data_IF_795309007578
#
_entry.id   IF_795309007578
#
_cell.length_a   1.000
_cell.length_b   1.000
_cell.length_c   1.000
_cell.angle_alpha   90.00
_cell.angle_beta   90.00
_cell.angle_gamma   90.00
#
_symmetry.space_group_name_H-M   'P 1'
#
loop_
_entity.id
_entity.type
_entity.pdbx_description
1 polymer ?
#
# COMPACT_ATOMS: atom_id res chain seq x y z
N UNK A 1 -21.35 -34.97 38.56
CA UNK A 1 -20.23 -34.65 38.18
C UNK A 1 -20.31 -33.43 37.90
N UNK A 2 -20.40 -32.58 38.67
CA UNK A 2 -20.29 -31.47 38.29
C UNK A 2 -18.83 -31.06 37.08
N UNK A 3 -19.11 -30.52 35.88
CA UNK A 3 -18.09 -30.05 35.04
C UNK A 3 -17.58 -28.94 35.22
N UNK A 4 -16.71 -28.57 35.80
CA UNK A 4 -16.13 -27.31 36.38
C UNK A 4 -15.62 -26.51 34.89
N UNK A 5 -16.42 -25.86 34.14
CA UNK A 5 -15.99 -24.90 32.88
C UNK A 5 -14.24 -24.10 33.52
N UNK A 6 -13.12 -25.20 33.51
CA UNK A 6 -12.54 -24.40 33.62
C UNK A 6 -11.64 -23.52 32.55
N UNK A 7 -12.09 -22.16 33.01
CA UNK A 7 -11.79 -21.14 32.08
C UNK A 7 -10.39 -20.92 31.92
N UNK A 8 -9.07 -21.55 30.93
CA UNK A 8 -7.92 -21.52 30.94
C UNK A 8 -7.48 -20.11 30.76
N UNK A 9 -7.22 -18.70 31.90
CA UNK A 9 -7.13 -18.16 31.42
C UNK A 9 -5.45 -17.85 31.62
N UNK A 10 -4.89 -18.40 30.22
CA UNK A 10 -3.72 -18.56 29.86
C UNK A 10 -2.67 -17.07 29.71
N UNK A 11 -2.70 -15.69 30.87
CA UNK A 11 -2.58 -14.71 30.13
C UNK A 11 -1.64 -14.87 31.54
N UNK A 12 0.06 -15.26 31.27
CA UNK A 12 1.05 -14.96 32.25
C UNK A 12 0.98 -13.91 32.92
N UNK A 13 2.05 -14.05 34.19
CA UNK A 13 2.12 -12.25 34.99
C UNK A 13 2.26 -11.38 34.23
N UNK A 14 1.06 -10.23 34.17
CA UNK A 14 1.19 -8.77 33.96
C UNK A 14 2.11 -8.02 34.90
N UNK A 15 2.88 -7.21 34.49
CA UNK A 15 3.51 -6.32 35.12
C UNK A 15 2.57 -4.78 35.21
N UNK A 16 2.68 -3.94 36.21
CA UNK A 16 2.34 -2.59 36.65
C UNK A 16 3.04 -1.90 35.19
N UNK A 17 2.15 -1.15 34.34
CA UNK A 17 2.79 -0.51 33.55
C UNK A 17 1.91 0.77 33.29
N UNK A 18 2.35 1.85 33.10
CA UNK A 18 1.79 3.11 32.74
C UNK A 18 1.00 3.30 31.75
N UNK A 19 -0.23 3.21 32.55
CA UNK A 19 -1.34 3.56 31.57
C UNK A 19 -1.59 4.96 30.60
N UNK A 20 -1.44 6.04 30.51
CA UNK A 20 -1.43 7.30 30.07
C UNK A 20 -0.55 7.32 29.13
N UNK A 21 0.21 6.44 28.74
CA UNK A 21 1.31 6.80 27.65
C UNK A 21 0.93 5.35 26.56
N UNK A 22 0.82 6.88 25.16
CA UNK A 22 0.05 6.19 24.28
C UNK A 22 1.57 6.15 23.28
N UNK A 23 1.38 4.77 22.40
CA UNK A 23 2.59 4.54 21.24
C UNK A 23 1.83 4.26 19.90
N UNK A 24 2.33 4.39 18.98
CA UNK A 24 1.22 4.61 18.30
C UNK A 24 1.56 3.05 17.53
N UNK A 25 2.19 2.20 18.12
CA UNK A 25 2.55 1.01 17.73
C UNK A 25 1.25 -0.08 18.59
N UNK A 26 1.60 0.51 19.91
CA UNK A 26 0.75 0.14 20.77
C UNK A 26 1.18 -0.35 22.26
N UNK A 27 0.98 0.02 23.49
CA UNK A 27 1.58 -0.52 24.45
C UNK A 27 1.92 -1.68 25.27
N UNK A 28 1.75 -1.63 26.30
CA UNK A 28 2.01 -3.55 27.20
C UNK A 28 1.08 -4.27 27.30
N UNK A 29 0.94 -5.30 26.24
CA UNK A 29 -0.05 -6.13 26.37
C UNK A 29 -1.10 -5.81 25.84
N UNK A 30 -1.34 -5.51 24.88
CA UNK A 30 -2.71 -4.47 23.74
C UNK A 30 -3.21 -5.56 23.28
N UNK A 31 -4.48 -5.71 24.24
CA UNK A 31 -5.96 -5.94 23.77
C UNK A 31 -6.71 -5.40 23.89
N UNK A 32 -7.23 -4.69 22.78
CA UNK A 32 -8.54 -3.69 22.32
C UNK A 32 -9.06 -4.71 21.67
N UNK A 33 -11.13 -4.70 22.94
CA UNK A 33 -12.02 -5.32 22.53
C UNK A 33 -12.53 -5.14 20.87
N UNK A 34 -12.25 -4.31 20.29
CA UNK A 34 -12.26 -3.81 18.87
C UNK A 34 -11.24 -4.66 17.76
N UNK A 35 -10.52 -5.55 17.82
CA UNK A 35 -9.41 -5.87 17.36
C UNK A 35 -9.67 -6.26 15.96
N UNK A 36 -10.95 -7.12 16.08
CA UNK A 36 -11.42 -7.84 14.26
C UNK A 36 -12.23 -6.70 13.55
N UNK A 37 -12.78 -5.60 14.19
CA UNK A 37 -13.19 -4.30 13.57
C UNK A 37 -12.58 -3.89 12.97
N UNK A 38 -11.31 -3.34 13.59
CA UNK A 38 -9.86 -2.54 13.34
C UNK A 38 -9.17 -3.17 12.47
N UNK A 39 -8.82 -4.53 12.20
CA UNK A 39 -8.24 -5.48 11.25
C UNK A 39 -9.09 -5.93 9.95
N UNK A 40 -10.29 -5.82 10.18
CA UNK A 40 -11.76 -6.21 8.95
C UNK A 40 -11.37 -4.59 8.15
N UNK A 41 -11.42 -3.40 9.19
CA UNK A 41 -10.97 -1.84 8.17
C UNK A 41 -10.00 -1.24 7.66
N UNK A 42 -9.09 -2.07 8.68
CA UNK A 42 -7.43 -1.88 8.02
C UNK A 42 -7.52 -2.59 6.47
N UNK A 43 -7.91 -4.34 6.24
CA UNK A 43 -8.23 -5.08 5.22
C UNK A 43 -8.57 -4.11 4.20
N UNK A 44 -9.75 -4.10 4.75
CA UNK A 44 -10.80 -2.95 3.44
C UNK A 44 -10.37 -2.34 3.04
N UNK A 45 -9.75 -1.39 3.67
CA UNK A 45 -9.22 0.09 3.13
C UNK A 45 -7.77 -0.50 2.09
N UNK A 46 -7.11 -1.17 2.68
CA UNK A 46 -5.51 -1.74 1.60
C UNK A 46 -6.30 -2.39 0.59
N UNK A 47 -7.26 -3.43 0.38
CA UNK A 47 -8.21 -3.78 -1.18
C UNK A 47 -8.97 -3.01 -1.81
N UNK A 48 -9.37 -1.99 -1.24
CA UNK A 48 -9.87 -1.17 -1.81
C UNK A 48 -9.03 0.48 -2.18
N UNK A 49 -7.94 0.55 -1.64
CA UNK A 49 -7.43 1.49 -2.42
C UNK A 49 -5.90 1.00 -3.06
N UNK A 50 -5.93 -0.80 -3.57
CA UNK A 50 -5.12 -1.97 -4.26
C UNK A 50 -5.85 -1.34 -5.67
N UNK A 51 -7.41 -1.89 -5.90
CA UNK A 51 -8.67 -1.90 -6.47
C UNK A 51 -8.49 -0.77 -6.91
N UNK A 52 -8.19 0.91 -6.33
CA UNK A 52 -8.35 1.61 -6.77
C UNK A 52 -7.11 2.35 -7.67
N UNK A 53 -6.32 1.77 -7.26
CA UNK A 53 -4.93 1.73 -7.87
C UNK A 53 -4.64 1.19 -9.32
N UNK A 54 -5.29 -0.02 -9.06
CA UNK A 54 -5.23 -0.77 -10.38
C UNK A 54 -6.03 -0.40 -11.78
N UNK A 55 -7.86 0.04 -11.08
CA UNK A 55 -8.33 1.00 -12.14
C UNK A 55 -7.95 2.31 -12.50
N UNK A 56 -7.51 3.20 -11.53
CA UNK A 56 -7.45 4.56 -11.78
C UNK A 56 -5.72 4.86 -11.92
N UNK A 57 -5.05 4.32 -11.57
CA UNK A 57 -3.53 4.65 -11.36
C UNK A 57 -3.28 4.07 -12.97
N UNK A 58 -3.24 3.57 -14.21
CA UNK A 58 -3.03 3.52 -15.32
C UNK A 58 -3.74 4.62 -16.23
N UNK A 59 -4.04 6.04 -15.40
CA UNK A 59 -5.22 6.93 -16.08
C UNK A 59 -4.35 8.22 -15.73
N UNK A 60 -3.54 7.93 -14.30
CA UNK A 60 -3.27 9.05 -13.43
C UNK A 60 -1.07 9.24 -14.17
N UNK A 61 -1.18 7.89 -14.63
CA UNK A 61 0.31 7.28 -14.70
C UNK A 61 -0.08 7.48 -15.89
N UNK A 62 0.48 8.60 -16.76
CA UNK A 62 1.05 8.57 -18.46
C UNK A 62 1.51 7.43 -18.97
N UNK A 63 0.56 6.51 -19.30
CA UNK A 63 1.73 5.00 -19.88
C UNK A 63 3.08 5.80 -20.52
N UNK A 64 4.09 5.56 -20.13
CA UNK A 64 5.47 5.64 -20.87
C UNK A 64 5.18 5.76 -22.43
N UNK A 65 5.23 6.80 -22.67
CA UNK A 65 5.02 6.87 -24.42
C UNK A 65 5.27 5.50 -24.83
N UNK A 66 4.25 4.62 -25.46
CA UNK A 66 4.99 3.50 -25.90
C UNK A 66 4.53 3.99 -27.63
N UNK A 67 5.08 5.20 -27.91
CA UNK A 67 4.94 5.75 -29.00
C UNK A 67 5.55 4.66 -30.10
N UNK A 68 4.71 3.92 -30.24
CA UNK A 68 4.29 3.32 -31.75
C UNK A 68 4.53 5.22 -32.74
N UNK A 69 5.79 5.20 -33.44
CA UNK A 69 5.97 6.81 -33.83
C UNK A 69 5.19 7.21 -35.00
N UNK A 70 3.82 7.57 -34.35
CA UNK A 70 2.71 7.94 -35.13
C UNK A 70 3.21 9.58 -34.97
N UNK A 71 3.79 10.20 -36.13
CA UNK A 71 4.08 11.23 -36.70
C UNK A 71 4.25 12.33 -35.84
N UNK A 72 4.76 12.67 -34.62
CA UNK A 72 4.84 13.53 -33.73
C UNK A 72 5.82 14.74 -34.88
N UNK A 73 5.36 15.89 -35.01
CA UNK A 73 6.20 16.34 -35.82
C UNK A 73 7.29 16.96 -35.35
N UNK A 74 7.27 17.00 -33.52
CA UNK A 74 8.92 17.26 -32.63
C UNK A 74 9.80 16.14 -33.13
N UNK A 75 9.52 14.77 -33.52
CA UNK A 75 10.28 13.58 -33.35
C UNK A 75 11.14 13.37 -35.45
N UNK A 76 10.19 13.94 -36.11
CA UNK A 76 10.82 13.81 -37.17
C UNK A 76 11.63 14.96 -37.53
N UNK A 77 11.56 16.42 -36.75
CA UNK A 77 12.79 17.06 -36.42
C UNK A 77 13.91 16.93 -35.77
N UNK A 78 13.42 15.92 -34.49
CA UNK A 78 15.10 15.64 -34.22
C UNK A 78 15.54 14.64 -34.52
N UNK A 79 14.52 13.29 -35.94
CA UNK A 79 15.66 12.26 -36.48
C UNK A 79 16.00 12.85 -37.85
N UNK A 80 15.42 14.20 -38.36
CA UNK A 80 15.97 15.13 -39.55
C UNK A 80 17.71 15.56 -39.22
N UNK A 81 17.19 16.13 -38.21
CA UNK A 81 18.61 16.58 -37.55
C UNK A 81 19.97 15.59 -37.21
N UNK A 82 19.28 14.04 -36.77
CA UNK A 82 20.17 13.31 -36.54
C UNK A 82 20.93 12.79 -37.65
N UNK A 83 19.99 12.53 -38.79
CA UNK A 83 20.41 12.15 -40.11
C UNK A 83 21.35 12.86 -40.86
N UNK A 84 21.14 14.48 -40.61
CA UNK A 84 22.19 15.26 -41.48
C UNK A 84 23.68 15.83 -40.67
N UNK A 85 23.35 15.06 -39.59
CA UNK A 85 24.71 14.96 -38.60
C UNK A 85 25.51 13.62 -39.13
N UNK A 86 24.95 12.43 -39.59
CA UNK A 86 25.32 11.33 -39.86
C UNK A 86 26.05 11.21 -41.31
N UNK A 87 25.45 12.28 -42.32
CA UNK A 87 25.63 12.27 -43.52
C UNK A 87 27.16 12.91 -43.67
N UNK A 88 27.33 13.56 -42.83
CA UNK A 88 29.01 14.62 -43.04
C UNK A 88 30.05 14.05 -42.01
N UNK A 89 29.68 12.85 -41.90
CA UNK A 89 31.00 11.49 -41.64
C UNK A 89 31.17 10.52 -42.37
#
# INVERSE_FOLDING_TARGET
MDGANLKLQSGGKRYPYPKHVWAPTGGWWPNPKNWKRNTIGVTATLVAGGIFFRLFGPQIMEPKLSLESRDILSLKFNESARQGRLSKE
#
